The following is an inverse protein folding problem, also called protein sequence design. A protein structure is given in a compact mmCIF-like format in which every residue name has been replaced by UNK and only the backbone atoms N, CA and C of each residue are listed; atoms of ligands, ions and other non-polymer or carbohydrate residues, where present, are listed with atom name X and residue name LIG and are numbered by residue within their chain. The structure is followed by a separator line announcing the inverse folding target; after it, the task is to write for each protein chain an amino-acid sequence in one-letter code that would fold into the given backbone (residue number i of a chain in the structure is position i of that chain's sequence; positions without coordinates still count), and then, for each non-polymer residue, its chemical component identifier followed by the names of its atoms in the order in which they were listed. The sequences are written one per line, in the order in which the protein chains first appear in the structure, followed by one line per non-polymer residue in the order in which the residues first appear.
data_IF_419604562173
#
_entry.id   IF_419604562173
#
_cell.length_a   1.000
_cell.length_b   1.000
_cell.length_c   1.000
_cell.angle_alpha   90.00
_cell.angle_beta   90.00
_cell.angle_gamma   90.00
#
_symmetry.space_group_name_H-M   'P 1'
#
loop_
_entity.id
_entity.type
_entity.pdbx_description
1 polymer ?
#
# COMPACT_ATOMS: atom_id res chain seq x y z
N UNK A 1 14.35 -25.60 38.00
CA UNK A 1 14.18 -24.03 37.17
C UNK A 1 13.70 -24.16 35.73
N UNK A 2 13.74 -25.50 35.24
CA UNK A 2 14.11 -25.99 33.71
C UNK A 2 13.01 -26.51 33.07
N UNK A 3 11.83 -27.36 33.56
CA UNK A 3 10.74 -27.62 32.88
C UNK A 3 9.70 -26.38 31.80
N UNK A 4 9.17 -25.51 32.71
CA UNK A 4 8.62 -24.46 32.39
C UNK A 4 9.06 -23.87 30.40
N UNK A 5 10.78 -23.17 31.10
CA UNK A 5 11.62 -23.15 29.73
C UNK A 5 11.29 -23.83 28.74
N UNK A 6 11.81 -25.46 28.99
CA UNK A 6 11.55 -26.16 27.86
C UNK A 6 10.53 -26.63 26.88
N UNK A 7 9.41 -26.59 28.25
CA UNK A 7 7.74 -26.61 27.70
C UNK A 7 7.68 -25.47 26.47
N UNK A 8 8.03 -23.91 26.86
CA UNK A 8 7.93 -22.92 25.73
C UNK A 8 8.49 -23.20 24.95
N UNK A 9 9.64 -23.62 25.15
CA UNK A 9 10.64 -23.91 23.72
C UNK A 9 9.94 -24.60 23.01
N UNK A 10 9.77 -25.48 23.20
CA UNK A 10 8.72 -26.23 22.21
C UNK A 10 7.73 -25.66 21.54
N UNK A 11 6.82 -24.91 22.31
CA UNK A 11 5.69 -23.48 21.37
C UNK A 11 6.40 -22.85 20.58
N UNK A 12 7.23 -22.17 20.70
CA UNK A 12 8.09 -21.06 20.74
C UNK A 12 8.92 -21.29 18.94
N UNK A 13 9.66 -22.72 19.12
CA UNK A 13 10.34 -22.95 17.93
C UNK A 13 9.40 -23.74 17.12
N UNK A 14 8.25 -24.00 17.04
CA UNK A 14 7.44 -23.82 15.86
C UNK A 14 6.91 -22.73 15.34
N UNK A 15 6.41 -21.65 16.34
CA UNK A 15 5.75 -20.35 16.25
C UNK A 15 6.50 -19.27 15.47
N UNK A 16 8.15 -19.68 15.92
CA UNK A 16 8.78 -18.72 15.24
C UNK A 16 9.32 -18.98 13.71
N UNK A 17 9.62 -20.36 13.68
CA UNK A 17 10.06 -20.98 12.05
C UNK A 17 8.63 -20.38 11.03
N UNK A 18 6.82 -20.29 11.60
CA UNK A 18 5.98 -19.77 10.87
C UNK A 18 6.19 -18.42 10.73
N UNK A 19 6.22 -17.38 12.01
CA UNK A 19 6.88 -15.93 11.38
C UNK A 19 8.14 -15.70 10.70
N UNK A 20 8.88 -16.71 10.96
CA UNK A 20 10.13 -16.55 9.60
C UNK A 20 9.77 -16.74 8.63
N UNK A 21 9.05 -17.23 7.89
CA UNK A 21 8.48 -18.01 6.80
C UNK A 21 7.52 -16.80 6.01
N UNK A 22 6.65 -16.38 7.26
CA UNK A 22 5.83 -15.53 6.66
C UNK A 22 6.57 -14.12 7.20
N UNK A 23 7.28 -13.71 7.29
CA UNK A 23 8.48 -12.35 7.44
C UNK A 23 8.92 -12.50 5.86
N UNK A 24 9.80 -13.60 5.64
CA UNK A 24 10.50 -14.00 4.32
C UNK A 24 9.45 -14.18 3.06
N UNK A 25 8.57 -14.22 2.79
CA UNK A 25 7.44 -14.37 1.93
C UNK A 25 7.76 -15.47 0.85
N UNK A 26 8.57 -16.70 1.66
CA UNK A 26 8.90 -17.90 1.28
C UNK A 26 7.79 -18.55 -0.15
N UNK A 27 7.72 -18.70 -1.15
CA UNK A 27 6.46 -19.17 -1.88
C UNK A 27 6.91 -20.82 -1.82
N UNK A 28 5.17 -21.07 -1.41
CA UNK A 28 5.47 -22.82 -1.44
C UNK A 28 4.68 -23.53 0.25
N UNK A 29 5.67 -22.43 1.35
CA UNK A 29 5.33 -23.05 2.71
C UNK A 29 4.16 -22.86 3.10
N UNK A 30 3.43 -23.60 3.20
CA UNK A 30 1.98 -23.38 3.36
C UNK A 30 2.54 -23.32 5.23
N UNK A 31 1.64 -22.70 6.07
CA UNK A 31 1.28 -22.49 7.39
C UNK A 31 0.24 -22.53 7.41
N UNK A 32 0.23 -23.67 8.54
CA UNK A 32 -1.18 -23.80 8.98
C UNK A 32 -1.62 -22.91 10.19
N UNK A 33 -2.94 -21.93 9.78
CA UNK A 33 -3.21 -20.69 10.62
C UNK A 33 -3.68 -21.36 11.86
N UNK A 34 -4.81 -22.15 11.64
CA UNK A 34 -4.99 -23.22 12.93
C UNK A 34 -4.08 -23.75 13.87
N UNK A 35 -3.17 -24.24 13.55
CA UNK A 35 -2.24 -25.08 14.43
C UNK A 35 -1.54 -23.94 15.23
N UNK A 36 -1.07 -22.54 14.68
CA UNK A 36 -0.48 -21.52 14.93
C UNK A 36 -1.09 -21.12 15.83
N UNK A 37 -2.38 -20.58 15.63
CA UNK A 37 -2.98 -20.20 16.73
C UNK A 37 -3.47 -21.14 17.63
N UNK A 38 -3.51 -22.32 17.68
CA UNK A 38 -3.91 -23.04 18.84
C UNK A 38 -2.62 -23.48 19.28
N UNK A 39 -1.35 -23.47 19.25
CA UNK A 39 -0.11 -23.60 20.04
C UNK A 39 0.15 -21.90 20.67
N UNK A 40 -0.13 -20.91 20.34
CA UNK A 40 -0.40 -19.20 20.50
C UNK A 40 -1.08 -19.70 22.09
N UNK A 41 -2.38 -19.64 21.66
CA UNK A 41 -3.39 -19.96 22.51
C UNK A 41 -3.05 -21.13 23.77
N UNK A 42 -2.43 -22.24 23.73
CA UNK A 42 -2.31 -23.19 24.60
C UNK A 42 -0.70 -22.39 25.15
N UNK A 43 0.29 -21.51 24.72
CA UNK A 43 0.91 -20.77 25.59
C UNK A 43 0.88 -19.67 26.46
N UNK A 44 -0.64 -18.83 25.99
CA UNK A 44 -0.78 -17.51 26.68
C UNK A 44 -1.73 -18.46 27.95
N UNK A 45 -2.43 -19.81 27.77
CA UNK A 45 -3.13 -19.79 28.93
C UNK A 45 -1.68 -20.72 29.60
N UNK A 46 -1.01 -21.29 29.48
CA UNK A 46 -0.13 -21.83 30.40
C UNK A 46 0.80 -20.27 30.78
N UNK A 47 0.40 -19.40 30.21
CA UNK A 47 1.37 -18.10 31.14
C UNK A 47 2.33 -17.39 30.25
N UNK A 48 2.88 -17.84 29.70
CA UNK A 48 4.10 -17.11 28.15
C UNK A 48 3.56 -16.34 27.60
N UNK A 49 2.44 -15.49 27.91
CA UNK A 49 2.38 -14.18 26.89
C UNK A 49 3.46 -13.40 27.06
N UNK A 50 4.01 -12.81 28.28
CA UNK A 50 4.72 -11.71 27.79
C UNK A 50 5.96 -12.06 27.57
N UNK A 51 6.82 -13.41 27.64
CA UNK A 51 7.52 -13.93 26.64
C UNK A 51 7.42 -14.23 25.18
N UNK A 52 6.03 -14.69 24.90
CA UNK A 52 6.03 -14.64 23.57
C UNK A 52 5.78 -13.51 22.77
N UNK A 53 5.46 -12.47 23.54
CA UNK A 53 5.17 -11.06 22.47
C UNK A 53 6.22 -10.53 22.46
N UNK A 54 7.59 -10.72 23.45
CA UNK A 54 8.96 -9.81 23.50
C UNK A 54 9.57 -10.70 22.55
N UNK A 55 9.48 -12.14 22.26
CA UNK A 55 10.17 -12.68 21.46
C UNK A 55 9.29 -12.92 20.24
N UNK A 56 8.78 -12.62 19.82
CA UNK A 56 7.93 -11.92 18.53
C UNK A 56 8.23 -10.57 18.20
N UNK A 57 8.26 -9.42 18.89
CA UNK A 57 8.68 -8.03 18.63
C UNK A 57 10.28 -8.42 18.31
N UNK A 58 11.18 -9.08 19.05
CA UNK A 58 12.52 -9.60 18.69
C UNK A 58 13.04 -10.11 17.57
N UNK A 59 12.19 -11.08 17.39
CA UNK A 59 12.27 -11.50 15.98
C UNK A 59 11.91 -10.81 14.93
N UNK A 60 10.77 -9.89 14.85
CA UNK A 60 10.18 -8.65 14.01
C UNK A 60 11.33 -7.88 13.84
N UNK A 61 11.76 -7.48 14.75
CA UNK A 61 13.29 -6.26 15.19
C UNK A 61 14.41 -6.73 14.27
N UNK A 62 14.93 -8.00 14.52
CA UNK A 62 16.26 -8.64 14.00
C UNK A 62 15.77 -8.97 12.21
N UNK A 63 14.42 -9.09 11.59
CA UNK A 63 14.22 -9.31 10.14
C UNK A 63 14.53 -7.66 10.12
N UNK A 64 13.91 -7.03 10.60
CA UNK A 64 13.79 -5.48 9.98
C UNK A 64 15.15 -4.74 9.82
N UNK A 65 16.03 -5.50 10.95
CA UNK A 65 17.60 -5.07 10.83
C UNK A 65 18.62 -5.56 9.68
N UNK A 66 18.13 -6.52 9.38
CA UNK A 66 18.84 -7.40 8.01
C UNK A 66 18.04 -6.64 6.48
N UNK A 67 16.74 -6.03 6.94
CA UNK A 67 16.22 -5.60 5.52
C UNK A 67 16.87 -4.00 5.61
N UNK A 68 16.81 -3.62 7.01
CA UNK A 68 17.59 -1.52 7.13
C UNK A 68 19.42 -1.99 6.70
N UNK A 69 20.19 -3.15 7.04
CA UNK A 69 21.36 -3.44 6.35
C UNK A 69 21.55 -3.66 5.17
N UNK A 70 20.58 -4.33 4.52
CA UNK A 70 19.71 -4.90 3.00
C UNK A 70 20.12 -2.88 2.13
N UNK A 71 19.76 -2.54 2.48
CA UNK A 71 19.03 -1.21 2.05
C UNK A 71 20.23 -0.60 2.09
N UNK A 72 21.30 -0.32 3.39
CA UNK A 72 21.88 0.22 3.90
C UNK A 72 23.19 -0.12 2.82
N UNK A 73 23.49 -1.36 1.98
CA UNK A 73 24.48 -1.84 1.41
C UNK A 73 23.45 -1.47 -0.28
N UNK A 74 22.94 -0.91 -0.69
CA UNK A 74 22.54 -0.23 -1.80
C UNK A 74 22.81 1.15 -1.89
N UNK A 75 22.86 2.06 -0.78
CA UNK A 75 22.85 3.06 -1.06
C UNK A 75 24.68 3.29 -0.75
N UNK A 76 25.28 2.41 -0.29
CA UNK A 76 26.50 2.83 -0.38
C UNK A 76 26.97 1.95 -1.40
N UNK A 77 26.52 1.50 -2.85
CA UNK A 77 27.04 1.35 -4.09
C UNK A 77 26.74 2.33 -4.73
N UNK A 78 25.66 3.10 -4.41
CA UNK A 78 25.20 4.24 -4.82
C UNK A 78 26.01 5.40 -5.41
N UNK A 79 26.64 5.44 -3.82
CA UNK A 79 27.92 6.71 -4.21
C UNK A 79 29.30 6.39 -5.45
N UNK A 80 28.89 5.25 -6.14
CA UNK A 80 29.88 4.78 -6.99
C UNK A 80 29.60 4.74 -8.00
N UNK A 81 28.12 4.50 -7.99
CA UNK A 81 27.60 4.78 -10.28
C UNK A 81 26.07 5.11 -10.16
N UNK A 82 26.86 6.61 -10.66
CA UNK A 82 25.47 7.42 -10.88
C UNK A 82 24.58 7.19 -11.64
N UNK A 83 22.95 7.60 -10.94
CA UNK A 83 21.86 7.84 -11.53
C UNK A 83 20.67 6.35 -11.84
N UNK A 84 21.44 4.72 -11.71
CA UNK A 84 20.72 3.95 -11.48
C UNK A 84 20.33 3.38 -10.67
N UNK A 85 20.76 3.86 -9.15
CA UNK A 85 20.61 2.82 -8.48
C UNK A 85 19.66 3.20 -6.97
N UNK A 86 19.46 4.79 -7.53
CA UNK A 86 18.46 5.23 -6.18
C UNK A 86 16.90 4.71 -6.97
N UNK A 87 16.82 4.57 -8.14
CA UNK A 87 15.31 3.56 -8.54
C UNK A 87 15.40 2.34 -7.38
N UNK A 88 16.91 1.46 -7.75
CA UNK A 88 16.77 0.44 -7.64
C UNK A 88 16.20 0.22 -5.65
N UNK A 89 17.03 1.36 -4.51
CA UNK A 89 16.77 1.45 -3.57
C UNK A 89 15.33 1.84 -3.14
N UNK A 90 14.43 2.43 -3.85
CA UNK A 90 13.18 3.30 -3.88
C UNK A 90 11.92 1.53 -4.16
N UNK A 91 12.38 0.89 -5.17
CA UNK A 91 11.77 -0.20 -5.47
C UNK A 91 11.97 -1.10 -4.42
N UNK A 92 13.00 -1.58 -4.20
CA UNK A 92 13.41 -2.58 -3.43
C UNK A 92 12.89 -1.96 -1.68
N UNK A 93 12.62 -0.94 -1.26
CA UNK A 93 12.10 -0.41 -0.11
C UNK A 93 10.97 -0.22 -0.18
N UNK A 94 10.16 -0.25 -1.22
CA UNK A 94 8.59 -0.59 -1.71
C UNK A 94 8.36 -2.03 -1.50
N UNK A 95 9.15 -2.71 -2.10
CA UNK A 95 8.36 -4.24 -2.13
C UNK A 95 8.76 -4.82 -0.41
N UNK A 96 9.63 -4.37 0.41
CA UNK A 96 10.40 -5.08 1.77
C UNK A 96 9.34 -3.88 2.32
N UNK A 97 8.30 -3.03 2.29
CA UNK A 97 7.31 -2.52 2.68
C UNK A 97 5.98 -3.49 2.21
N UNK A 98 5.93 -3.79 1.41
CA UNK A 98 4.58 -4.61 1.15
C UNK A 98 5.12 -6.15 1.19
N UNK A 99 5.91 -6.72 1.34
CA UNK A 99 6.19 -8.01 2.45
C UNK A 99 6.05 -7.55 3.59
N UNK A 100 6.24 -6.32 4.34
CA UNK A 100 6.02 -6.39 5.83
C UNK A 100 4.83 -6.60 5.98
N UNK A 101 3.92 -5.72 5.79
CA UNK A 101 2.55 -5.23 5.52
C UNK A 101 1.77 -6.29 5.59
N UNK A 102 1.90 -7.46 4.38
CA UNK A 102 1.22 -8.67 4.21
C UNK A 102 1.50 -9.48 5.22
N UNK A 103 2.70 -9.52 5.94
CA UNK A 103 3.52 -10.28 7.12
C UNK A 103 2.70 -10.00 8.81
N UNK A 104 2.25 -8.68 8.57
CA UNK A 104 1.88 -8.14 9.75
C UNK A 104 0.43 -8.48 9.46
N UNK A 105 -0.42 -8.84 8.22
CA UNK A 105 -1.81 -9.05 8.61
C UNK A 105 -1.97 -10.55 8.25
N UNK A 106 -0.97 -11.32 8.17
CA UNK A 106 -0.68 -13.01 8.63
C UNK A 106 -0.60 -13.37 10.04
N UNK A 107 0.33 -12.41 10.50
CA UNK A 107 1.01 -12.64 11.79
C UNK A 107 -0.47 -12.09 13.04
N UNK A 108 -0.93 -11.15 12.91
CA UNK A 108 -2.11 -10.48 13.55
C UNK A 108 -3.12 -11.47 13.87
N UNK A 109 -3.86 -12.28 13.24
CA UNK A 109 -4.57 -13.54 13.30
C UNK A 109 -3.73 -14.62 14.54
N UNK A 110 -2.89 -15.04 13.86
CA UNK A 110 -2.41 -16.04 14.32
C UNK A 110 -2.47 -15.55 16.25
N UNK A 111 -2.16 -14.21 16.24
CA UNK A 111 -1.46 -14.07 17.82
C UNK A 111 -2.71 -12.94 18.12
N UNK A 112 -3.90 -13.38 17.84
CA UNK A 112 -5.27 -12.72 18.33
C UNK A 112 -5.72 -12.60 19.40
N UNK A 113 -5.29 -13.99 19.99
CA UNK A 113 -5.94 -14.24 21.40
C UNK A 113 -4.83 -13.73 22.49
N UNK A 114 -3.10 -13.71 22.40
CA UNK A 114 -2.33 -12.90 22.55
C UNK A 114 -2.62 -11.10 22.86
N UNK A 115 -2.95 -10.51 21.43
CA UNK A 115 -2.98 -9.53 21.17
C UNK A 115 -4.38 -9.01 22.34
N UNK A 116 -5.61 -9.59 22.06
CA UNK A 116 -6.69 -9.24 23.19
C UNK A 116 -6.53 -9.94 24.46
N UNK A 117 -5.78 -10.37 25.39
CA UNK A 117 -5.79 -10.92 26.48
C UNK A 117 -4.55 -10.43 26.80
N UNK A 118 -3.09 -9.72 26.41
CA UNK A 118 -2.43 -9.38 27.03
C UNK A 118 -1.37 -8.23 26.48
N UNK A 119 -1.70 -7.81 25.12
CA UNK A 119 -1.34 -6.40 24.45
C UNK A 119 -2.19 -5.91 24.67
N UNK A 120 -3.70 -5.57 24.21
CA UNK A 120 -4.58 -4.61 24.74
C UNK A 120 -4.47 -4.24 26.26
N UNK A 121 -4.44 -5.12 26.80
CA UNK A 121 -4.82 -4.43 28.71
C UNK A 121 -3.10 -4.28 29.13
N UNK A 122 -2.18 -4.53 28.58
CA UNK A 122 -0.78 -4.02 29.44
C UNK A 122 -0.15 -2.79 28.61
N UNK A 123 -0.28 -2.85 27.08
CA UNK A 123 0.09 -1.70 26.30
C UNK A 123 -1.12 -0.71 25.23
N UNK A 124 -2.28 -1.10 26.16
CA UNK A 124 -3.56 0.12 25.41
C UNK A 124 -3.73 0.29 23.94
N UNK A 125 -2.86 -0.64 23.54
CA UNK A 125 -2.35 -0.47 21.93
C UNK A 125 -2.57 -2.00 21.24
N UNK A 126 -2.72 -2.36 19.70
CA UNK A 126 -2.51 -3.48 19.22
C UNK A 126 -1.40 -4.03 18.78
N UNK A 127 -1.29 -5.57 19.07
CA UNK A 127 -0.18 -6.09 17.86
C UNK A 127 0.64 -5.34 16.76
N UNK A 128 -0.91 -5.17 15.89
CA UNK A 128 -1.17 -4.47 14.72
C UNK A 128 -0.25 -3.56 15.09
N UNK A 129 -1.02 -2.19 15.78
CA UNK A 129 -0.38 -1.06 16.13
C UNK A 129 1.34 -1.12 16.14
N UNK A 130 1.85 -2.14 17.14
CA UNK A 130 3.05 -2.24 17.74
C UNK A 130 4.29 -2.39 16.46
N UNK A 131 3.40 -3.55 15.24
CA UNK A 131 4.13 -4.05 14.50
C UNK A 131 4.45 -2.58 13.50
N UNK A 132 3.41 -2.19 13.40
CA UNK A 132 3.53 -0.81 12.29
C UNK A 132 4.45 0.18 12.76
N UNK A 133 4.52 0.35 14.20
CA UNK A 133 5.32 1.41 14.88
C UNK A 133 6.61 0.80 14.95
N UNK A 134 6.73 -0.46 14.70
CA UNK A 134 8.52 -1.04 14.89
C UNK A 134 8.85 -0.55 13.18
N UNK A 135 8.35 -0.93 12.60
CA UNK A 135 9.57 -0.69 11.17
C UNK A 135 9.37 0.69 10.94
N UNK A 136 7.84 1.64 11.28
CA UNK A 136 8.85 2.76 11.15
C UNK A 136 9.50 3.28 11.77
N UNK A 137 10.38 3.22 13.11
CA UNK A 137 11.08 3.39 14.17
C UNK A 137 12.85 2.94 13.43
N UNK A 138 12.30 1.70 13.18
CA UNK A 138 13.69 1.09 12.60
C UNK A 138 14.38 1.10 11.32
N UNK A 139 13.54 1.34 10.20
CA UNK A 139 13.25 1.46 9.07
C UNK A 139 12.98 2.61 8.38
N UNK A 140 11.95 2.92 8.41
CA UNK A 140 11.60 4.24 8.06
C UNK A 140 11.79 5.83 8.22
N UNK A 141 12.02 6.18 9.63
CA UNK A 141 12.19 7.79 9.95
C UNK A 141 13.72 8.15 10.24
N UNK A 142 14.65 6.97 9.88
CA UNK A 142 16.33 7.07 9.53
C UNK A 142 15.88 7.03 7.74
N UNK A 143 15.14 6.98 7.25
CA UNK A 143 15.33 7.16 5.31
C UNK A 143 14.18 8.18 4.81
N UNK A 144 13.13 8.41 5.60
CA UNK A 144 12.06 9.20 4.96
C UNK A 144 12.90 10.38 4.33
N UNK A 145 13.98 11.26 5.16
CA UNK A 145 14.30 12.55 3.94
C UNK A 145 15.02 12.08 3.36
N UNK A 146 15.58 11.25 2.98
CA UNK A 146 16.57 10.74 1.81
C UNK A 146 15.68 10.35 0.95
N UNK A 147 14.50 9.64 1.06
CA UNK A 147 13.84 8.91 0.31
C UNK A 147 12.52 10.15 -0.29
N UNK A 148 12.18 10.73 0.13
CA UNK A 148 10.99 11.98 0.02
C UNK A 148 12.21 12.83 -0.99
N UNK A 149 12.98 12.96 -1.00
CA UNK A 149 14.48 14.08 -1.82
C UNK A 149 14.43 13.28 -3.26
N UNK A 150 14.52 12.01 -2.74
CA UNK A 150 14.86 11.05 -4.22
C UNK A 150 13.70 10.68 -5.06
N UNK A 151 12.93 10.79 -4.28
CA UNK A 151 11.32 10.59 -5.33
C UNK A 151 11.11 11.92 -5.55
N UNK A 152 11.70 13.13 -5.20
CA UNK A 152 11.41 14.53 -5.88
C UNK A 152 11.99 14.16 -7.14
N UNK A 153 13.40 13.76 -6.59
CA UNK A 153 14.25 14.11 -8.33
C UNK A 153 13.46 13.04 -9.13
N UNK A 154 13.53 12.10 -8.93
CA UNK A 154 12.42 11.00 -9.56
C UNK A 154 11.40 11.50 -10.04
N UNK A 155 10.59 12.19 -9.84
CA UNK A 155 9.11 13.08 -10.21
C UNK A 155 9.40 13.50 -11.30
N UNK A 156 10.38 14.36 -11.33
CA UNK A 156 10.90 15.12 -12.53
C UNK A 156 11.36 14.40 -13.64
N UNK A 157 11.43 12.99 -13.83
CA UNK A 157 12.02 12.38 -15.37
C UNK A 157 11.01 11.60 -15.28
N UNK A 158 9.89 11.75 -16.25
CA UNK A 158 9.16 10.63 -17.03
C UNK A 158 9.71 9.59 -17.12
N UNK A 159 8.62 8.52 -16.42
CA UNK A 159 8.68 7.06 -16.42
C UNK A 159 9.90 6.83 -15.62
N UNK A 160 10.77 7.29 -14.93
CA UNK A 160 11.97 6.63 -14.01
C UNK A 160 11.36 5.22 -13.07
N UNK A 161 9.96 5.63 -12.57
CA UNK A 161 9.70 4.90 -11.79
C UNK A 161 7.94 4.40 -12.11
N UNK A 162 7.67 2.95 -11.93
CA UNK A 162 6.44 2.61 -12.41
C UNK A 162 5.01 3.49 -11.46
N UNK A 163 4.28 4.34 -11.68
CA UNK A 163 3.30 5.07 -11.58
C UNK A 163 2.36 3.86 -10.67
N UNK A 164 2.26 2.92 -10.65
CA UNK A 164 1.04 1.84 -9.88
C UNK A 164 2.31 2.16 -8.56
N UNK A 165 3.50 1.25 -8.44
CA UNK A 165 4.45 1.40 -7.78
C UNK A 165 4.89 2.46 -6.48
N UNK A 166 4.80 3.90 -7.26
CA UNK A 166 4.69 5.37 -6.00
C UNK A 166 3.32 5.70 -5.62
N UNK A 167 1.93 4.78 -6.54
CA UNK A 167 1.05 4.80 -5.76
C UNK A 167 1.27 4.25 -4.40
N UNK A 168 1.33 3.11 -4.43
CA UNK A 168 1.17 2.03 -3.38
C UNK A 168 1.97 2.32 -2.18
N UNK A 169 3.09 3.09 -2.83
CA UNK A 169 4.42 3.49 -2.20
C UNK A 169 3.88 4.44 -0.90
N UNK A 170 3.54 5.48 -1.64
CA UNK A 170 2.47 6.84 -0.77
C UNK A 170 1.36 6.17 0.23
N UNK A 171 0.64 4.99 -0.27
CA UNK A 171 -0.51 4.64 0.73
C UNK A 171 -0.02 3.54 1.59
N UNK A 172 1.09 2.78 1.58
CA UNK A 172 1.49 2.05 1.76
C UNK A 172 2.37 3.15 3.75
N UNK A 173 2.96 3.89 3.16
CA UNK A 173 3.42 4.84 3.66
C UNK A 173 2.66 5.79 4.60
N UNK A 174 1.42 6.50 4.21
CA UNK A 174 0.12 6.76 5.11
C UNK A 174 0.00 5.92 5.59
N UNK A 175 0.20 4.67 5.31
CA UNK A 175 -0.87 3.55 6.54
C UNK A 175 0.22 3.73 7.65
N UNK A 176 2.05 3.54 7.00
CA UNK A 176 2.80 3.08 8.66
C UNK A 176 2.70 4.01 8.99
N UNK A 177 2.89 5.33 8.66
CA UNK A 177 3.08 6.45 9.20
C UNK A 177 1.70 7.19 10.17
N UNK A 178 0.25 6.79 10.20
CA UNK A 178 -0.49 6.95 10.44
C UNK A 178 -0.96 8.79 10.24
N UNK A 179 -0.65 8.50 8.93
CA UNK A 179 -0.73 10.10 8.36
C UNK A 179 0.41 11.40 9.08
N UNK A 180 1.02 11.00 9.76
CA UNK A 180 1.97 11.90 10.36
C UNK A 180 3.34 12.22 9.02
N UNK A 181 3.76 11.20 7.89
CA UNK A 181 3.81 11.96 6.62
C UNK A 181 3.69 12.55 6.08
N UNK A 182 2.47 12.80 5.53
CA UNK A 182 1.49 13.16 4.76
C UNK A 182 1.19 14.78 5.43
N UNK A 183 1.55 15.02 6.64
CA UNK A 183 1.27 16.32 7.31
C UNK A 183 3.30 16.91 6.88
N UNK A 184 4.07 15.89 7.56
CA UNK A 184 5.57 16.36 6.65
C UNK A 184 6.28 17.01 5.20
N UNK A 185 5.06 16.30 4.40
CA UNK A 185 5.16 16.25 2.93
C UNK A 185 4.08 15.81 2.07
N UNK A 186 3.04 17.13 2.26
CA UNK A 186 1.39 17.04 2.08
C UNK A 186 1.51 16.92 0.61
N UNK A 187 2.13 18.18 -0.23
CA UNK A 187 2.41 18.23 -1.29
C UNK A 187 2.65 17.19 -2.62
N UNK A 188 3.65 16.22 -1.87
CA UNK A 188 3.67 14.89 -2.16
C UNK A 188 2.70 13.99 -2.23
N UNK A 189 2.49 13.76 -0.98
CA UNK A 189 1.01 12.53 -0.57
C UNK A 189 -0.02 12.75 -1.21
N UNK A 190 -0.49 14.59 -1.80
CA UNK A 190 -1.52 14.82 -2.16
C UNK A 190 -1.91 14.49 -3.53
N UNK A 191 -0.63 13.97 -4.37
CA UNK A 191 -0.91 13.80 -5.00
C UNK A 191 -1.50 11.94 -5.85
N UNK A 192 -1.17 11.53 -4.57
CA UNK A 192 -1.45 9.77 -4.53
C UNK A 192 -2.75 9.74 -3.19
N UNK A 193 -2.60 10.50 -2.27
CA UNK A 193 -3.59 10.01 -1.65
C UNK A 193 -4.32 10.73 -1.41
N UNK A 194 -6.05 10.61 -1.06
CA UNK A 194 -6.68 12.07 -1.01
C UNK A 194 -7.11 12.11 0.29
N UNK A 195 -7.23 13.39 0.43
CA UNK A 195 -7.54 14.04 2.04
C UNK A 195 -6.84 14.38 2.85
N UNK A 196 -5.22 14.69 2.29
CA UNK A 196 -4.06 15.41 3.05
C UNK A 196 -4.22 16.47 2.96
N UNK A 197 -4.59 17.48 2.19
CA UNK A 197 -4.67 18.81 2.13
C UNK A 197 -5.44 19.33 2.62
N UNK A 198 -6.29 20.42 3.42
CA UNK A 198 -7.35 20.91 3.66
C UNK A 198 -7.96 20.77 2.93
N UNK A 199 -9.59 20.39 3.12
CA UNK A 199 -10.65 20.76 2.14
C UNK A 199 -10.49 22.53 1.38
N UNK A 200 -10.80 22.76 0.48
CA UNK A 200 -11.32 24.12 -0.39
C UNK A 200 -12.00 24.77 0.29
N UNK A 201 -10.91 26.01 0.54
CA UNK A 201 -12.23 26.69 0.92
C UNK A 201 -12.11 27.76 -0.05
N UNK A 202 -13.66 28.64 -0.34
CA UNK A 202 -14.17 29.75 -1.33
C UNK A 202 -12.89 30.70 -1.24
N UNK A 203 -12.52 31.34 -0.34
CA UNK A 203 -11.25 32.05 -0.71
C UNK A 203 -10.07 31.64 -1.56
N UNK A 204 -9.96 30.17 -1.88
CA UNK A 204 -8.79 29.53 -2.51
C UNK A 204 -9.13 29.28 -4.32
N UNK A 205 -10.25 29.81 -4.72
CA UNK A 205 -10.62 29.71 -6.15
C UNK A 205 -10.14 30.67 -6.71
N UNK A 206 -9.74 31.67 -6.14
CA UNK A 206 -9.50 33.28 -6.53
C UNK A 206 -7.51 32.87 -7.32
N UNK A 207 -6.77 31.93 -6.68
CA UNK A 207 -5.85 31.46 -6.77
C UNK A 207 -5.34 30.39 -7.26
N UNK A 208 -6.74 29.39 -7.64
CA UNK A 208 -6.68 28.63 -8.55
C UNK A 208 -6.83 29.08 -10.46
N UNK A 209 -7.77 30.24 -9.88
CA UNK A 209 -8.11 31.02 -11.31
C UNK A 209 -6.71 31.89 -11.83
N UNK A 210 -5.72 32.23 -10.82
CA UNK A 210 -4.63 32.70 -11.35
C UNK A 210 -3.58 31.36 -11.71
N UNK A 211 -3.49 30.62 -10.81
CA UNK A 211 -2.91 29.16 -11.46
C UNK A 211 -3.46 28.26 -12.86
N UNK A 212 -4.83 28.02 -13.20
CA UNK A 212 -4.99 27.60 -14.24
C UNK A 212 -4.74 28.92 -15.57
N UNK A 213 -4.67 30.05 -15.30
CA UNK A 213 -4.49 31.32 -16.38
C UNK A 213 -3.03 30.95 -16.86
N UNK A 214 -2.25 31.09 -15.85
CA UNK A 214 -0.95 30.50 -15.75
C UNK A 214 -0.35 29.55 -16.25
N UNK A 215 -1.19 28.28 -16.17
CA UNK A 215 -1.26 27.17 -16.91
C UNK A 215 -1.36 27.25 -18.49
N UNK A 216 -2.83 27.97 -18.84
CA UNK A 216 -3.06 27.91 -20.24
C UNK A 216 -2.36 28.94 -21.56
N UNK A 217 -1.88 29.90 -20.40
CA UNK A 217 -0.46 30.95 -20.71
C UNK A 217 0.67 30.17 -21.39
N UNK A 218 1.07 29.30 -20.39
CA UNK A 218 2.35 28.41 -20.46
C UNK A 218 2.23 27.36 -21.86
N UNK A 219 0.87 26.69 -21.97
CA UNK A 219 0.38 26.10 -22.48
C UNK A 219 0.22 26.40 -24.33
N UNK A 220 0.26 27.87 -24.20
CA UNK A 220 -0.22 28.42 -25.45
C UNK A 220 1.16 29.09 -26.36
N UNK A 221 2.34 29.05 -25.05
CA UNK A 221 3.71 29.22 -25.27
C UNK A 221 4.60 28.26 -25.78
N UNK A 222 3.80 27.26 -25.38
CA UNK A 222 4.51 26.12 -26.02
C UNK A 222 4.36 25.51 -27.25
N UNK A 223 2.65 25.93 -27.54
CA UNK A 223 1.54 25.74 -28.64
C UNK A 223 2.23 26.65 -30.10
N UNK A 224 3.05 27.46 -29.95
CA UNK A 224 3.68 28.53 -31.29
C UNK A 224 4.68 27.75 -31.80
N UNK A 225 5.62 26.73 -30.73
CA UNK A 225 6.38 25.84 -31.48
C UNK A 225 5.77 24.98 -32.64
N UNK A 226 4.67 24.42 -32.22
CA UNK A 226 3.80 23.33 -33.09
C UNK A 226 3.04 23.43 -34.62
N UNK A 227 2.88 24.79 -34.58
CA UNK A 227 2.09 25.31 -35.94
C UNK A 227 2.87 25.50 -36.83
N UNK A 228 3.90 24.82 -36.96
CA UNK A 228 4.59 24.62 -38.40
C UNK A 228 4.49 23.43 -39.08
N UNK A 229 3.37 23.00 -39.84
CA UNK A 229 2.99 21.51 -40.42
C UNK A 229 2.22 20.23 -39.66
N UNK A 230 0.93 20.42 -39.61
CA UNK A 230 0.41 19.51 -39.75
C UNK A 230 -1.12 19.37 -40.02
N UNK A 231 -1.41 20.30 -41.11
CA UNK A 231 -2.88 19.99 -41.56
C UNK A 231 -3.08 18.44 -41.91
N UNK A 232 -4.77 18.25 -40.82
CA UNK A 232 -5.22 17.02 -40.75
C UNK A 232 -5.23 15.91 -41.72
N UNK A 233 -4.30 15.09 -42.24
CA UNK A 233 -4.90 14.01 -43.17
C UNK A 233 -5.72 13.31 -42.21
N UNK A 234 -6.91 13.73 -42.82
CA UNK A 234 -8.51 12.99 -42.76
C UNK A 234 -8.36 11.25 -42.88
N UNK A 235 -7.82 10.05 -42.38
CA UNK A 235 -7.41 8.53 -42.35
C UNK A 235 -8.73 8.23 -43.19
N UNK A 236 -7.75 8.04 -44.09
CA UNK A 236 -8.81 7.11 -45.45
C UNK A 236 -9.11 6.24 -45.43
N UNK A 237 -10.75 5.98 -45.16
CA UNK A 237 -11.13 4.22 -44.66
C UNK A 237 -12.09 4.82 -43.90
N UNK A 238 -13.40 5.64 -43.82
CA UNK A 238 -14.51 5.91 -42.71
C UNK A 238 -15.63 6.29 -43.40
N UNK A 239 -16.18 6.27 -44.66
CA UNK A 239 -17.24 6.37 -45.11
C UNK A 239 -17.92 5.57 -45.49
N UNK A 240 -17.91 3.98 -44.93
CA UNK A 240 -18.83 2.84 -44.76
C UNK A 240 -19.63 2.50 -43.38
N UNK A 241 -19.50 3.14 -42.56
CA UNK A 241 -20.14 2.58 -41.43
C UNK A 241 -21.10 3.65 -40.50
N UNK A 242 -22.16 4.83 -40.89
CA UNK A 242 -22.88 5.88 -40.29
C UNK A 242 -24.34 5.14 -40.22
N UNK A 243 -25.04 4.00 -39.64
CA UNK A 243 -26.16 4.06 -39.11
C UNK A 243 -26.48 4.65 -37.64
N UNK A 244 -27.45 5.38 -37.85
CA UNK A 244 -27.51 6.39 -36.95
C UNK A 244 -28.57 5.57 -35.50
N UNK A 245 -27.92 6.23 -34.09
CA UNK A 245 -28.24 5.25 -33.30
C UNK A 245 -28.44 6.59 -32.14
N UNK A 246 -29.34 7.51 -32.34
CA UNK A 246 -29.90 8.47 -31.48
C UNK A 246 -31.21 7.92 -30.56
N UNK A 247 -30.54 8.47 -29.62
CA UNK A 247 -31.34 8.24 -27.99
C UNK A 247 -32.40 8.91 -28.48
N UNK A 248 -33.47 8.55 -27.66
CA UNK A 248 -35.11 9.22 -27.19
C UNK A 248 -35.72 7.63 -26.61
N UNK A 249 -36.47 8.02 -25.61
CA UNK A 249 -36.93 7.63 -24.45
C UNK A 249 -38.73 7.04 -24.61
N UNK A 250 -39.20 6.35 -24.24
CA UNK A 250 -40.72 6.39 -23.80
C UNK A 250 -41.85 6.01 -25.12
N UNK A 251 -42.10 5.19 -25.04
CA UNK A 251 -44.00 5.12 -24.32
C UNK A 251 -44.37 3.55 -25.06
N UNK A 252 -45.52 3.60 -23.88
CA UNK A 252 -46.34 2.13 -23.97
C UNK A 252 -46.65 1.53 -25.57
N UNK A 253 -47.20 0.21 -25.31
CA UNK A 253 -48.73 -0.16 -25.71
C UNK A 253 -49.00 -0.72 -27.04
N UNK A 254 -49.63 -1.72 -27.15
CA UNK A 254 -50.42 -2.43 -28.04
C UNK A 254 -49.64 -3.79 -28.77
N UNK A 255 -49.80 -5.22 -29.51
CA UNK A 255 -50.55 -5.56 -28.76
C UNK A 255 -50.82 -6.84 -29.99
N UNK A 256 -50.75 -8.15 -29.54
CA UNK A 256 -51.32 -9.08 -30.20
C UNK A 256 -50.57 -10.23 -30.19
N UNK A 257 -50.73 -11.51 -28.92
CA UNK A 257 -52.20 -12.33 -28.73
C UNK A 257 -52.38 -13.79 -29.43
N UNK A 258 -51.61 -15.02 -29.02
CA UNK A 258 -52.07 -16.54 -29.04
C UNK A 258 -52.26 -16.88 -28.04
N UNK A 259 -53.16 -16.99 -27.89
CA UNK A 259 -53.99 -18.30 -26.44
C UNK A 259 -54.13 -19.45 -27.39
N UNK A 260 -54.64 -20.82 -26.22
CA UNK A 260 -55.47 -20.88 -24.95
C UNK A 260 -54.26 -21.92 -24.35
N UNK A 261 -54.64 -22.94 -23.06
CA UNK A 261 -56.09 -22.31 -21.77
C UNK A 261 -56.20 -23.10 -20.76
N UNK A 262 -56.60 -23.18 -20.21
CA UNK A 262 -57.90 -24.08 -19.31
C UNK A 262 -57.78 -22.79 -17.96
N UNK A 263 -59.16 -22.38 -17.94
CA UNK A 263 -60.35 -22.74 -17.24
C UNK A 263 -60.34 -22.86 -15.78
N UNK A 264 -60.82 -21.89 -15.04
CA UNK A 264 -61.81 -21.66 -13.83
C UNK A 264 -61.57 -21.86 -12.86
N UNK A 265 -62.14 -21.12 -11.66
CA UNK A 265 -61.69 -21.21 -10.27
C UNK A 265 -62.87 -21.15 -9.40
N UNK A 266 -62.92 -21.85 -8.29
CA UNK A 266 -63.33 -21.53 -7.17
C UNK A 266 -62.89 -22.43 -5.99
#
# INVERSE_FOLDING_TARGET
MNQNNSKYEGYWGVVSKAVEHILQGTPGTRVSFEQMYSIVYKSVCDGFSEKMHDDLMAQCTRHLELVDLSLNSYKQESDQQQGGDVTRLIIFFHQALECYLKAIQQITPIFAYMNKFYVEVTSQSSLHAQLLDLFRHKVADNRMDVLMASVEDLLTRPFALPPAAISALFVNLHCVGRGEYGRRYPHLFSRYVPGILPPMKEGDLDAHIAEIRALQDNLRAEDEGATAMQKGQKRRGDDENYGPTFCVALSNQQQASVLPDIMFNN
#
